data_IF_579933583178
#
_entry.id   IF_579933583178
#
_cell.length_a   1.000
_cell.length_b   1.000
_cell.length_c   1.000
_cell.angle_alpha   90.00
_cell.angle_beta   90.00
_cell.angle_gamma   90.00
#
_symmetry.space_group_name_H-M   'P 1'
#
loop_
_entity.id
_entity.type
_entity.pdbx_description
1 polymer ?
#
# COMPACT_ATOMS: atom_id res chain seq x y z
N UNK A 1 6.51 -22.84 6.44
CA UNK A 1 5.78 -22.64 5.20
C UNK A 1 6.29 -21.79 4.42
N UNK A 2 6.81 -21.76 3.04
CA UNK A 2 7.77 -21.37 2.05
C UNK A 2 6.67 -20.99 0.72
N UNK A 3 6.91 -20.03 0.32
CA UNK A 3 6.29 -19.10 -1.06
C UNK A 3 6.93 -18.35 -2.35
N UNK A 4 7.44 -19.09 -3.17
CA UNK A 4 8.45 -18.87 -4.35
C UNK A 4 9.72 -18.97 -3.79
N UNK A 5 10.54 -19.92 -2.95
CA UNK A 5 11.35 -20.01 -2.59
C UNK A 5 11.74 -19.37 -0.99
N UNK A 6 10.95 -18.32 -0.74
CA UNK A 6 11.29 -17.88 0.66
C UNK A 6 10.04 -18.30 1.35
N UNK A 7 10.70 -18.13 2.85
CA UNK A 7 9.85 -18.25 3.83
C UNK A 7 9.01 -16.75 4.34
N UNK A 8 7.32 -17.04 4.69
CA UNK A 8 7.01 -16.11 4.92
C UNK A 8 7.37 -14.97 5.33
N UNK A 9 7.69 -15.80 6.40
CA UNK A 9 8.45 -14.66 7.44
C UNK A 9 9.43 -13.37 7.11
N UNK A 10 9.95 -14.03 6.08
CA UNK A 10 11.06 -12.84 4.43
C UNK A 10 10.18 -11.96 3.90
N UNK A 11 9.10 -12.47 3.55
CA UNK A 11 8.58 -11.04 3.01
C UNK A 11 8.38 -10.25 4.29
N UNK A 12 7.56 -10.46 5.79
CA UNK A 12 7.29 -9.99 6.39
C UNK A 12 7.85 -8.86 7.06
N UNK A 13 9.01 -9.62 7.17
CA UNK A 13 10.29 -8.37 7.36
C UNK A 13 10.58 -7.64 6.51
N UNK A 14 10.87 -7.92 4.45
CA UNK A 14 10.98 -6.88 3.73
C UNK A 14 10.17 -5.60 4.12
N UNK A 15 8.89 -6.10 3.93
CA UNK A 15 7.85 -5.12 3.96
C UNK A 15 7.41 -4.48 4.87
N UNK A 16 8.26 -4.92 5.94
CA UNK A 16 7.40 -4.80 7.79
C UNK A 16 7.60 -2.86 7.90
N UNK A 17 8.61 -2.18 7.42
CA UNK A 17 8.89 -0.96 6.87
C UNK A 17 7.38 -0.12 6.35
N UNK A 18 7.33 -0.56 5.10
CA UNK A 18 6.41 0.20 4.39
C UNK A 18 4.84 -0.36 5.36
N UNK A 19 4.34 -1.65 5.69
CA UNK A 19 3.62 -1.87 6.38
C UNK A 19 3.18 -0.80 7.60
N UNK A 20 4.71 -0.51 8.38
CA UNK A 20 4.02 0.65 9.39
C UNK A 20 3.94 2.17 8.59
N UNK A 21 4.57 2.07 8.01
CA UNK A 21 4.33 3.72 7.42
C UNK A 21 2.58 3.42 6.74
N UNK A 22 1.84 2.78 6.44
CA UNK A 22 0.48 2.08 5.51
C UNK A 22 -0.03 2.52 7.24
N UNK A 23 -0.35 2.15 8.30
CA UNK A 23 -0.43 2.22 9.11
C UNK A 23 -0.52 3.40 10.12
N UNK A 24 0.55 3.71 9.78
CA UNK A 24 0.71 5.34 10.72
C UNK A 24 -0.19 6.16 9.66
N UNK A 25 0.10 6.42 8.53
CA UNK A 25 -0.43 7.01 7.68
C UNK A 25 -1.83 7.03 7.64
N UNK A 26 -2.65 5.92 7.49
CA UNK A 26 -4.10 5.61 8.41
C UNK A 26 -4.69 5.52 9.21
N UNK A 27 -3.92 5.79 10.73
CA UNK A 27 -4.15 6.24 11.94
C UNK A 27 -4.23 7.92 11.76
N UNK A 28 -3.05 8.88 11.51
CA UNK A 28 -2.94 10.36 10.84
C UNK A 28 -4.50 10.02 10.01
N UNK A 29 -5.13 10.11 8.95
CA UNK A 29 -6.20 9.94 8.03
C UNK A 29 -7.68 9.82 8.92
N UNK A 30 -7.64 8.91 10.16
CA UNK A 30 -8.23 8.47 10.53
C UNK A 30 -8.55 9.48 12.00
N UNK A 31 -7.96 10.16 12.16
CA UNK A 31 -7.75 11.26 13.43
C UNK A 31 -8.22 12.91 12.70
N UNK A 32 -7.30 12.77 12.15
CA UNK A 32 -8.00 14.22 10.75
C UNK A 32 -9.58 13.82 10.02
N UNK A 33 -9.83 12.61 10.21
CA UNK A 33 -11.39 12.74 9.37
C UNK A 33 -12.56 12.80 11.06
N UNK A 34 -12.24 12.01 12.23
CA UNK A 34 -12.67 11.96 13.18
C UNK A 34 -12.76 13.71 13.72
N UNK A 35 -11.93 14.39 13.69
CA UNK A 35 -11.89 15.61 14.25
C UNK A 35 -12.73 16.46 13.43
N UNK A 36 -13.49 16.08 12.16
CA UNK A 36 -14.65 16.74 11.50
C UNK A 36 -13.85 18.08 10.90
N UNK A 37 -12.29 17.88 10.30
CA UNK A 37 -11.99 18.47 8.90
C UNK A 37 -12.27 17.60 7.58
N UNK A 38 -12.92 19.25 6.87
CA UNK A 38 -13.38 18.54 5.45
C UNK A 38 -12.46 17.66 4.58
N UNK A 39 -13.17 16.50 4.25
CA UNK A 39 -12.70 15.39 3.19
C UNK A 39 -11.66 16.04 2.40
N UNK A 40 -12.40 16.95 1.56
CA UNK A 40 -11.84 17.90 0.17
C UNK A 40 -10.38 18.55 0.72
N UNK A 41 -10.63 19.41 1.79
CA UNK A 41 -9.14 19.70 2.49
C UNK A 41 -7.95 18.66 2.87
N UNK A 42 -7.89 17.65 3.38
CA UNK A 42 -7.03 16.71 4.09
C UNK A 42 -6.71 15.15 2.97
N UNK A 43 -7.66 14.90 1.62
CA UNK A 43 -7.54 13.55 1.12
C UNK A 43 -6.39 13.76 0.66
N UNK A 44 -5.49 14.56 -0.40
CA UNK A 44 -4.49 14.15 -0.66
C UNK A 44 -3.37 14.16 0.66
N UNK A 45 -3.17 15.08 1.86
CA UNK A 45 -2.20 15.21 2.89
C UNK A 45 -1.81 13.30 3.57
N UNK A 46 -3.34 12.76 3.09
CA UNK A 46 -2.93 12.19 4.38
C UNK A 46 -3.67 10.74 3.30
N UNK A 47 -3.17 10.67 1.97
CA UNK A 47 -3.43 9.48 1.42
C UNK A 47 -3.08 8.12 1.83
N UNK A 48 -3.66 6.90 2.34
CA UNK A 48 -3.41 5.62 2.27
C UNK A 48 -3.33 5.05 0.81
N UNK A 49 -4.14 5.27 -0.29
CA UNK A 49 -4.06 5.10 -1.84
C UNK A 49 -2.64 5.53 -2.74
N UNK A 50 -2.43 6.75 -2.51
CA UNK A 50 -1.09 7.55 -2.82
C UNK A 50 0.23 6.61 -2.24
N UNK A 51 -0.06 6.20 -0.93
CA UNK A 51 1.52 5.94 0.42
C UNK A 51 1.82 4.16 -0.74
N UNK A 52 0.85 3.77 -0.74
CA UNK A 52 0.97 2.39 -0.52
C UNK A 52 1.05 2.53 -2.79
N UNK A 53 0.61 3.34 -3.23
CA UNK A 53 0.81 3.03 -4.97
C UNK A 53 2.42 3.47 -5.05
N UNK A 54 3.29 4.75 -4.54
CA UNK A 54 4.66 4.65 -3.33
C UNK A 54 5.16 3.93 -3.53
N UNK A 55 4.61 2.93 -2.56
CA UNK A 55 5.64 1.92 -1.54
C UNK A 55 5.50 0.70 -2.49
N UNK A 56 4.41 0.39 -3.45
CA UNK A 56 4.59 -0.73 -4.75
C UNK A 56 6.02 -0.73 -5.12
N UNK A 57 6.06 0.55 -5.57
CA UNK A 57 7.13 0.96 -6.41
C UNK A 57 8.58 1.05 -6.21
N UNK A 58 8.59 1.52 -4.23
CA UNK A 58 9.82 1.03 -3.64
C UNK A 58 10.02 0.46 -3.45
N UNK A 59 9.20 -0.84 -3.25
CA UNK A 59 9.54 -2.38 -2.75
C UNK A 59 9.72 -2.68 -3.73
N UNK A 60 9.36 -2.20 -5.16
CA UNK A 60 9.95 -3.15 -6.38
C UNK A 60 11.29 -2.79 -6.83
N UNK A 61 11.62 -1.60 -6.69
CA UNK A 61 12.94 -0.67 -7.09
C UNK A 61 14.23 -1.33 -5.82
N UNK A 62 13.84 -1.52 -4.36
CA UNK A 62 14.42 -2.10 -3.29
C UNK A 62 14.74 -4.02 -3.53
N UNK A 63 13.46 -4.36 -3.85
CA UNK A 63 13.92 -5.83 -4.38
C UNK A 63 14.84 -6.43 -4.80
N UNK A 64 15.07 -5.27 -6.29
CA UNK A 64 15.79 -5.30 -7.84
C UNK A 64 17.09 -4.80 -6.62
N UNK A 65 17.68 -3.92 -5.84
CA UNK A 65 18.83 -3.47 -5.02
C UNK A 65 19.53 -4.28 -4.49
N UNK A 66 18.77 -5.11 -3.56
CA UNK A 66 19.13 -5.94 -2.58
C UNK A 66 18.91 -7.30 -3.10
N UNK A 67 19.12 -7.68 -4.22
CA UNK A 67 18.57 -9.07 -4.93
C UNK A 67 17.40 -9.85 -4.00
N UNK A 68 16.86 -9.16 -3.49
CA UNK A 68 16.10 -10.32 -2.83
C UNK A 68 14.55 -11.23 -3.29
N UNK A 69 15.01 -11.28 -5.13
CA UNK A 69 14.25 -12.10 -5.98
C UNK A 69 13.98 -11.83 -7.01
N UNK A 70 13.00 -12.02 -7.85
CA UNK A 70 12.39 -11.82 -9.41
C UNK A 70 11.26 -10.89 -9.24
N UNK A 71 10.11 -10.88 -10.35
CA UNK A 71 9.10 -10.68 -10.33
C UNK A 71 8.14 -11.24 -9.46
N UNK A 72 8.08 -12.44 -9.28
CA UNK A 72 7.46 -13.33 -8.17
C UNK A 72 7.37 -12.82 -7.12
N UNK A 73 8.49 -13.14 -6.35
CA UNK A 73 8.62 -12.32 -5.07
C UNK A 73 8.09 -11.31 -4.77
N UNK A 74 7.78 -10.80 -5.75
CA UNK A 74 6.71 -8.88 -5.63
C UNK A 74 5.15 -8.92 -5.01
N UNK A 75 5.02 -10.70 -5.31
CA UNK A 75 3.56 -10.26 -5.13
C UNK A 75 3.45 -10.67 -3.90
N UNK A 76 3.85 -11.61 -3.06
CA UNK A 76 3.62 -11.85 -1.76
C UNK A 76 3.79 -10.28 -0.97
N UNK A 77 4.77 -9.80 -1.37
CA UNK A 77 5.14 -8.51 -0.95
C UNK A 77 3.89 -7.32 -1.13
N UNK A 78 3.48 -7.23 -1.83
CA UNK A 78 2.39 -6.08 -1.83
C UNK A 78 0.77 -6.74 -2.26
N UNK A 79 1.36 -8.33 -1.29
CA UNK A 79 -0.37 -8.69 -0.88
C UNK A 79 -0.18 -8.28 0.71
N UNK A 80 1.00 -8.06 1.12
CA UNK A 80 1.38 -7.57 2.52
C UNK A 80 0.75 -6.68 2.45
N UNK A 81 1.30 -5.60 1.40
CA UNK A 81 1.31 -3.71 1.84
C UNK A 81 -0.27 -3.65 1.41
N UNK A 82 -0.73 -4.25 0.38
CA UNK A 82 -2.59 -4.26 0.00
C UNK A 82 -3.29 -4.93 1.76
N UNK A 83 -2.78 -5.80 1.99
CA UNK A 83 -3.51 -6.40 3.41
C UNK A 83 -3.36 -5.26 4.77
N UNK A 84 -2.20 -4.63 5.03
CA UNK A 84 -2.13 -3.99 5.58
C UNK A 84 -3.33 -2.68 5.30
N UNK A 85 -2.94 -2.07 4.75
CA UNK A 85 -4.08 -0.71 3.60
C UNK A 85 -5.40 -1.09 3.81
N UNK A 86 -6.01 -2.39 3.40
CA UNK A 86 -7.39 -2.41 3.35
C UNK A 86 -7.88 -3.30 4.61
N UNK A 87 -6.69 -3.87 5.39
CA UNK A 87 -6.97 -4.21 6.94
C UNK A 87 -7.50 -2.85 7.51
N UNK A 88 -6.52 -1.74 7.58
CA UNK A 88 -6.86 -0.63 7.91
C UNK A 88 -7.84 -0.12 8.04
N UNK A 89 -8.77 0.08 6.72
CA UNK A 89 -9.81 1.18 6.12
C UNK A 89 -10.98 0.07 6.85
N UNK A 90 -10.81 -1.35 6.59
CA UNK A 90 -11.74 -2.17 7.41
C UNK A 90 -12.15 -1.80 8.73
N UNK A 91 -11.11 -2.00 9.38
CA UNK A 91 -10.87 -1.47 10.70
C UNK A 91 -11.44 -0.10 11.34
N UNK A 92 -11.05 0.80 10.11
CA UNK A 92 -11.78 1.97 10.45
C UNK A 92 -12.88 2.13 10.12
N UNK A 93 -13.43 1.49 9.17
CA UNK A 93 -14.90 1.70 9.27
C UNK A 93 -16.28 0.83 10.28
N UNK A 94 -15.48 -0.12 10.61
CA UNK A 94 -15.72 -0.79 11.77
C UNK A 94 -16.10 0.21 13.11
N UNK A 95 -14.87 0.64 13.49
CA UNK A 95 -14.66 1.85 14.16
C UNK A 95 -16.05 2.88 14.01
N UNK A 96 -15.93 3.66 12.98
CA UNK A 96 -16.93 4.65 12.63
C UNK A 96 -18.51 4.01 12.37
N UNK A 97 -18.49 3.27 12.20
CA UNK A 97 -20.00 2.38 11.70
C UNK A 97 -20.59 2.03 13.11
N UNK A 98 -19.99 1.14 13.80
CA UNK A 98 -20.46 0.62 14.79
C UNK A 98 -19.98 1.77 16.22
N UNK A 99 -19.52 2.47 16.14
CA UNK A 99 -19.54 3.52 17.10
C UNK A 99 -19.83 4.79 16.88
N UNK A 100 -21.18 4.68 15.92
CA UNK A 100 -21.66 6.20 15.75
C UNK A 100 -20.60 7.03 15.50
N UNK A 101 -19.29 7.19 15.24
CA UNK A 101 -18.64 8.30 14.81
C UNK A 101 -18.38 8.58 13.21
N UNK A 102 -19.15 9.78 13.27
CA UNK A 102 -18.45 10.19 11.26
C UNK A 102 -17.38 10.79 11.62
N UNK A 103 -16.16 9.66 10.66
CA UNK A 103 -15.33 10.25 9.81
C UNK A 103 -15.08 10.23 8.52
N UNK A 104 -13.71 9.63 7.78
CA UNK A 104 -13.45 9.67 6.44
C UNK A 104 -13.99 8.16 5.95
N UNK A 105 -14.17 7.28 6.88
CA UNK A 105 -13.96 6.15 6.47
C UNK A 105 -15.53 5.00 5.81
N UNK A 106 -16.57 5.89 6.96
CA UNK A 106 -17.79 5.32 7.17
C UNK A 106 -18.62 6.17 7.66
N UNK A 107 -19.36 7.29 6.80
CA UNK A 107 -20.42 8.20 7.17
C UNK A 107 -20.57 8.42 5.82
N UNK A 108 -21.77 8.09 5.57
CA UNK A 108 -22.67 7.91 4.44
C UNK A 108 -23.15 9.60 4.01
N UNK A 109 -22.84 9.12 2.52
CA UNK A 109 -22.94 11.03 2.25
C UNK A 109 -22.34 12.02 2.09
N UNK A 110 -20.90 11.09 3.01
CA UNK A 110 -19.55 12.09 3.22
C UNK A 110 -18.42 11.24 2.29
N UNK A 111 -17.66 12.19 1.91
CA UNK A 111 -16.54 12.08 1.19
C UNK A 111 -17.08 10.62 0.04
N UNK A 112 -16.20 9.47 0.12
CA UNK A 112 -16.43 8.51 -0.76
C UNK A 112 -17.68 7.55 -0.65
N UNK A 113 -17.97 7.73 0.59
CA UNK A 113 -18.96 6.44 1.00
C UNK A 113 -20.42 6.95 0.26
N UNK A 114 -21.10 5.71 -0.18
CA UNK A 114 -22.43 6.43 -0.72
C UNK A 114 -23.32 6.34 0.07
N UNK A 115 -24.11 7.47 0.10
CA UNK A 115 -25.53 7.88 0.71
C UNK A 115 -26.23 6.39 1.10
N UNK A 116 -26.50 6.31 2.56
CA UNK A 116 -27.27 5.23 2.59
C UNK A 116 -26.54 3.79 3.54
N UNK A 117 -25.30 3.54 2.89
CA UNK A 117 -24.66 1.99 2.77
C UNK A 117 -24.34 1.59 3.86
N UNK A 118 -24.58 0.68 3.96
CA UNK A 118 -24.87 -0.15 4.75
C UNK A 118 -22.91 -0.52 5.39
N UNK A 119 -22.64 -0.73 6.90
CA UNK A 119 -21.29 -1.26 7.40
C UNK A 119 -21.02 -2.48 6.47
N UNK A 120 -21.57 -3.68 6.38
CA UNK A 120 -21.54 -4.69 5.53
C UNK A 120 -20.75 -4.96 4.17
N UNK A 121 -21.57 -3.99 3.39
CA UNK A 121 -21.83 -3.83 2.16
C UNK A 121 -20.20 -2.95 1.90
N UNK A 122 -20.23 -1.62 2.94
CA UNK A 122 -19.20 -1.05 2.42
C UNK A 122 -17.84 -1.92 2.66
N UNK A 123 -17.90 -2.94 3.56
CA UNK A 123 -16.47 -3.60 3.91
C UNK A 123 -16.50 -4.75 2.91
N UNK A 124 -17.65 -5.05 1.99
CA UNK A 124 -17.33 -6.23 1.02
C UNK A 124 -16.81 -5.60 -0.26
N UNK A 125 -17.16 -4.43 -0.47
CA UNK A 125 -16.41 -3.25 -1.40
C UNK A 125 -15.20 -3.06 -1.44
N UNK A 126 -15.07 -2.96 -0.31
CA UNK A 126 -13.69 -2.55 0.18
C UNK A 126 -12.48 -4.49 -0.14
N UNK A 127 -13.04 -4.98 0.44
CA UNK A 127 -12.82 -6.45 -0.22
C UNK A 127 -12.38 -6.66 -1.60
N UNK A 128 -13.28 -6.54 -2.18
CA UNK A 128 -13.47 -6.42 -3.89
C UNK A 128 -12.54 -5.84 -4.44
N UNK A 129 -12.35 -4.60 -4.08
CA UNK A 129 -11.33 -3.35 -4.22
C UNK A 129 -9.85 -3.84 -3.99
N UNK A 130 -9.59 -4.55 -3.08
CA UNK A 130 -8.41 -4.93 -2.63
C UNK A 130 -7.73 -6.58 -3.99
N UNK A 131 -8.79 -7.03 -3.92
CA UNK A 131 -8.57 -8.26 -5.28
C UNK A 131 -7.79 -7.21 -6.27
N UNK A 132 -8.64 -5.83 -6.87
CA UNK A 132 -8.08 -5.56 -8.12
C UNK A 132 -6.78 -4.62 -7.83
N UNK A 133 -7.10 -4.22 -5.71
CA UNK A 133 -5.20 -3.01 -6.54
C UNK A 133 -4.30 -4.36 -6.14
N UNK A 134 -4.09 -5.32 -5.60
CA UNK A 134 -2.88 -6.64 -5.59
C UNK A 134 -2.79 -6.50 -7.05
N UNK A 135 -3.24 -6.59 -8.06
CA UNK A 135 -2.49 -6.53 -9.69
C UNK A 135 -2.20 -5.10 -9.67
N UNK A 136 -2.90 -4.22 -9.24
CA UNK A 136 -1.84 -3.03 -9.90
C UNK A 136 -0.77 -2.90 -8.92
N UNK A 137 -1.03 -2.96 -7.51
CA UNK A 137 0.52 -2.89 -6.92
C UNK A 137 1.45 -3.60 -7.05
N UNK A 138 0.94 -4.76 -7.83
CA UNK A 138 2.11 -5.48 -8.17
C UNK A 138 3.00 -5.32 -9.87
N UNK A 139 1.89 -4.69 -10.41
CA UNK A 139 2.66 -3.57 -12.08
C UNK A 139 3.64 -2.55 -11.45
N UNK A 140 2.64 -2.03 -10.63
CA UNK A 140 3.85 -0.87 -9.77
C UNK A 140 5.29 -1.09 -9.30
N UNK A 141 5.16 -2.22 -8.95
CA UNK A 141 6.17 -2.87 -7.85
C UNK A 141 7.69 -3.38 -9.60
N UNK A 142 6.68 -4.46 -10.62
CA UNK A 142 7.83 -4.49 -11.78
C UNK A 142 7.84 -3.71 -12.12
N UNK A 143 7.65 -2.46 -12.45
CA UNK A 143 7.66 -1.10 -12.81
C UNK A 143 8.96 -0.41 -11.76
N UNK A 144 9.27 -0.73 -10.70
CA UNK A 144 10.02 -0.53 -9.72
C UNK A 144 11.25 -1.11 -10.17
N UNK A 145 11.22 -2.47 -10.01
CA UNK A 145 11.89 -3.58 -10.21
C UNK A 145 12.64 -3.10 -11.67
N UNK A 146 11.89 -3.12 -12.37
CA UNK A 146 12.35 -2.98 -13.70
C UNK A 146 13.49 -1.83 -13.72
N UNK A 147 12.70 -0.63 -13.63
CA UNK A 147 13.09 0.62 -13.55
C UNK A 147 14.78 0.90 -12.64
N UNK A 148 14.45 0.27 -11.27
CA UNK A 148 16.14 -0.29 -11.14
C UNK A 148 17.19 -0.61 -11.66
N UNK A 149 16.88 -2.06 -12.20
CA UNK A 149 17.74 -2.85 -13.16
C UNK A 149 18.49 -2.05 -14.43
N UNK A 150 17.73 -1.71 -14.94
CA UNK A 150 17.84 -0.52 -16.15
C UNK A 150 18.99 0.31 -16.18
N UNK A 151 18.61 1.42 -14.41
CA UNK A 151 19.64 2.41 -13.90
C UNK A 151 20.88 1.87 -13.56
N UNK A 152 20.54 0.22 -13.07
CA UNK A 152 22.20 -0.03 -12.48
C UNK A 152 23.13 -0.50 -13.55
N UNK A 153 22.15 -0.84 -14.64
CA UNK A 153 23.06 -1.32 -15.92
C UNK A 153 24.03 -0.03 -16.98
N UNK A 154 23.08 1.21 -16.76
CA UNK A 154 23.66 2.29 -17.10
C UNK A 154 24.58 2.36 -16.57
N UNK A 155 24.96 2.74 -15.13
CA UNK A 155 25.59 3.06 -14.90
C UNK A 155 27.09 2.27 -14.67
N UNK A 156 26.75 0.78 -14.88
CA UNK A 156 28.21 0.17 -15.29
C UNK A 156 28.85 0.22 -16.74
N UNK A 157 27.77 0.81 -17.35
CA UNK A 157 27.92 0.65 -18.78
C UNK A 157 29.37 2.52 -18.87
N UNK A 158 29.26 3.66 -18.15
CA UNK A 158 29.82 4.65 -18.08
C UNK A 158 31.19 4.74 -18.49
N UNK A 159 31.87 4.81 -19.42
CA UNK A 159 33.11 4.52 -19.44
C UNK A 159 33.81 5.45 -18.88
N UNK A 160 34.51 4.95 -18.12
CA UNK A 160 35.66 6.24 -17.06
C UNK A 160 36.51 5.90 -16.29
N UNK A 161 36.28 4.56 -15.56
CA UNK A 161 37.10 3.57 -14.91
C UNK A 161 38.03 2.31 -15.28
N UNK A 162 38.77 2.63 -15.84
CA UNK A 162 40.34 1.65 -15.62
C UNK A 162 40.83 2.19 -14.31
N UNK A 163 41.47 1.15 -13.33
CA UNK A 163 42.48 1.57 -12.27
C UNK A 163 44.30 1.17 -13.32
N UNK A 164 44.56 2.49 -13.01
CA UNK A 164 46.22 2.49 -13.80
C UNK A 164 47.00 1.37 -12.87
#
# INVERSE_FOLDING_TARGET
>A
MTLFGKKIGEYARFARVGIVLILLVGLARFIVGVSGVPYERATHLVSLTITTLVLAIVYGARAAAIRFGSYRQLLPTVVLLALAMYGFIIAAILVEGLGGIHGYFHAPGHGLAPGGIAVRDHIGGQLLAMLFSIGVFWVLAAVGFAGWRSLSLLARRAPGQRPA
#
